data_IF_233021885954
#
_entry.id   IF_233021885954
#
_cell.length_a   1.000
_cell.length_b   1.000
_cell.length_c   1.000
_cell.angle_alpha   90.00
_cell.angle_beta   90.00
_cell.angle_gamma   90.00
#
_symmetry.space_group_name_H-M   'P 1'
#
loop_
_entity.id
_entity.type
_entity.pdbx_description
1 polymer ?
#
# COMPACT_ATOMS: atom_id res chain seq x y z
N UNK A 1 -6.36 -31.02 -40.72
CA UNK A 1 -6.98 -30.04 -40.95
C UNK A 1 -8.54 -30.28 -40.25
N UNK A 2 -9.00 -29.52 -39.66
CA UNK A 2 -9.83 -29.63 -38.57
C UNK A 2 -11.10 -28.35 -38.80
N UNK A 3 -12.44 -29.03 -38.73
CA UNK A 3 -13.57 -27.38 -39.17
C UNK A 3 -14.35 -27.49 -38.49
N UNK A 4 -14.14 -26.51 -37.79
CA UNK A 4 -15.34 -26.30 -36.44
C UNK A 4 -16.36 -25.25 -36.90
N UNK A 5 -17.61 -25.58 -37.11
CA UNK A 5 -18.42 -24.87 -36.78
C UNK A 5 -19.46 -23.89 -35.75
N UNK A 6 -19.52 -22.85 -35.68
CA UNK A 6 -19.98 -22.02 -34.38
C UNK A 6 -21.02 -21.32 -35.09
N UNK A 7 -22.53 -21.56 -35.03
CA UNK A 7 -23.66 -20.62 -35.17
C UNK A 7 -23.68 -20.69 -36.90
N UNK A 8 -23.67 -19.69 -37.63
CA UNK A 8 -23.26 -19.27 -38.58
C UNK A 8 -21.54 -19.34 -39.18
N UNK A 9 -20.86 -19.54 -38.15
CA UNK A 9 -19.44 -18.97 -38.97
C UNK A 9 -18.94 -20.66 -39.05
N UNK A 10 -18.01 -20.66 -39.90
CA UNK A 10 -17.14 -22.02 -40.22
C UNK A 10 -15.44 -21.95 -40.23
N UNK A 11 -15.04 -22.19 -39.27
CA UNK A 11 -13.56 -21.62 -39.41
C UNK A 11 -12.85 -23.65 -39.64
N UNK A 12 -11.77 -23.32 -40.25
CA UNK A 12 -10.88 -23.91 -40.83
C UNK A 12 -9.49 -24.08 -39.79
N UNK A 13 -9.21 -25.04 -39.25
CA UNK A 13 -8.19 -24.96 -38.09
C UNK A 13 -6.83 -25.98 -39.45
N UNK A 14 -5.35 -25.86 -38.81
CA UNK A 14 -4.20 -26.26 -39.66
C UNK A 14 -3.98 -27.61 -38.47
N UNK A 15 -4.21 -27.32 -37.17
CA UNK A 15 -3.91 -27.82 -36.06
C UNK A 15 -5.00 -28.92 -35.31
N UNK A 16 -4.81 -29.78 -34.75
CA UNK A 16 -5.54 -30.62 -33.55
C UNK A 16 -6.67 -29.66 -33.24
N UNK A 17 -7.60 -29.83 -33.05
CA UNK A 17 -8.43 -28.85 -32.49
C UNK A 17 -9.14 -29.79 -31.26
N UNK A 18 -9.19 -29.43 -29.66
CA UNK A 18 -9.81 -29.99 -28.73
C UNK A 18 -10.94 -28.91 -27.93
N UNK A 19 -12.23 -29.79 -27.41
CA UNK A 19 -12.88 -29.28 -27.15
C UNK A 19 -13.34 -29.70 -25.86
N UNK A 20 -13.71 -28.33 -25.22
CA UNK A 20 -13.60 -28.88 -23.48
C UNK A 20 -15.25 -28.20 -23.06
N UNK A 21 -15.99 -28.76 -22.12
CA UNK A 21 -17.10 -28.22 -21.25
C UNK A 21 -16.78 -27.07 -19.97
N UNK A 22 -15.65 -27.03 -19.89
CA UNK A 22 -15.40 -26.10 -18.59
C UNK A 22 -14.00 -25.91 -19.16
N UNK A 23 -13.14 -24.36 -18.88
CA UNK A 23 -12.11 -23.80 -19.15
C UNK A 23 -11.11 -24.77 -18.41
N UNK A 24 -10.05 -25.20 -18.77
CA UNK A 24 -9.22 -26.02 -18.24
C UNK A 24 -8.43 -24.90 -17.25
N UNK A 25 -7.83 -25.99 -16.31
CA UNK A 25 -7.00 -25.12 -14.83
C UNK A 25 -6.27 -24.82 -15.46
N UNK A 26 -6.21 -23.36 -15.90
CA UNK A 26 -4.78 -22.82 -15.85
C UNK A 26 -4.85 -21.14 -15.54
N UNK A 27 -3.46 -20.44 -16.17
CA UNK A 27 -3.82 -19.25 -15.75
C UNK A 27 -3.56 -18.31 -17.44
N UNK A 28 -4.79 -17.57 -17.39
CA UNK A 28 -5.09 -16.95 -19.25
C UNK A 28 -5.22 -15.63 -18.74
N UNK A 29 -4.60 -14.63 -20.43
CA UNK A 29 -4.77 -13.52 -20.21
C UNK A 29 -6.36 -13.58 -21.33
N UNK A 30 -6.30 -11.86 -21.17
CA UNK A 30 -8.10 -11.80 -22.14
C UNK A 30 -7.34 -10.74 -23.30
N UNK A 31 -7.30 -11.82 -24.54
CA UNK A 31 -7.10 -10.65 -25.64
C UNK A 31 -7.97 -10.45 -26.61
N UNK A 32 -7.88 -9.28 -27.05
CA UNK A 32 -9.35 -8.98 -28.54
C UNK A 32 -8.66 -8.35 -29.51
N UNK A 33 -9.26 -9.11 -30.78
CA UNK A 33 -9.06 -8.21 -31.42
C UNK A 33 -10.91 -7.40 -32.46
N UNK A 34 -10.13 -6.64 -33.28
CA UNK A 34 -11.50 -6.32 -34.19
C UNK A 34 -12.83 -7.22 -34.61
N UNK A 35 -11.69 -8.12 -35.34
CA UNK A 35 -12.73 -9.19 -36.59
C UNK A 35 -13.45 -10.20 -35.76
N UNK A 36 -12.12 -10.61 -34.53
CA UNK A 36 -12.46 -11.95 -34.47
C UNK A 36 -13.05 -11.90 -32.56
N UNK A 37 -13.37 -10.41 -32.15
CA UNK A 37 -13.83 -10.62 -30.85
C UNK A 37 -12.96 -10.81 -29.35
N UNK A 38 -13.20 -11.29 -28.74
CA UNK A 38 -12.67 -12.09 -27.19
C UNK A 38 -12.02 -13.02 -27.32
N UNK A 39 -10.78 -13.82 -26.93
CA UNK A 39 -10.18 -14.91 -26.57
C UNK A 39 -9.59 -14.70 -25.56
N UNK A 40 -9.43 -16.24 -24.63
CA UNK A 40 -7.44 -16.23 -23.89
C UNK A 40 -7.06 -17.06 -24.52
N UNK A 41 -5.78 -16.77 -23.68
CA UNK A 41 -4.60 -16.93 -24.53
C UNK A 41 -4.04 -17.75 -23.16
N UNK A 42 -3.31 -18.98 -23.11
CA UNK A 42 -3.02 -19.53 -22.14
C UNK A 42 -1.54 -18.82 -21.46
N UNK A 43 -0.95 -18.65 -20.56
CA UNK A 43 0.29 -18.20 -20.10
C UNK A 43 0.86 -18.71 -19.21
N UNK A 44 2.22 -18.72 -18.85
CA UNK A 44 2.55 -19.57 -17.55
C UNK A 44 2.25 -18.86 -16.49
N UNK A 45 1.75 -19.97 -15.66
CA UNK A 45 1.34 -19.49 -14.00
C UNK A 45 2.08 -18.52 -13.05
N UNK A 46 1.36 -18.04 -12.74
CA UNK A 46 2.15 -16.83 -12.07
C UNK A 46 2.40 -17.27 -10.47
N UNK A 47 3.52 -18.14 -11.17
CA UNK A 47 4.22 -18.40 -9.43
C UNK A 47 4.78 -17.72 -8.53
N UNK A 48 4.85 -17.46 -7.55
CA UNK A 48 5.55 -16.54 -6.75
C UNK A 48 7.07 -17.31 -6.28
N UNK A 49 7.96 -16.41 -6.69
CA UNK A 49 9.61 -16.97 -6.75
C UNK A 49 9.98 -16.85 -5.52
N UNK A 50 9.32 -16.57 -4.60
CA UNK A 50 9.93 -16.20 -3.09
C UNK A 50 9.84 -17.76 -2.40
N UNK A 51 11.04 -18.48 -1.97
CA UNK A 51 10.85 -19.18 -1.10
C UNK A 51 10.11 -18.69 0.18
N UNK A 52 10.04 -17.66 0.93
CA UNK A 52 9.05 -17.32 1.92
C UNK A 52 8.32 -16.45 1.99
N UNK A 53 7.04 -16.32 2.44
CA UNK A 53 6.44 -15.16 2.31
C UNK A 53 5.89 -14.67 3.53
N UNK A 54 6.69 -13.31 3.40
CA UNK A 54 6.64 -12.47 5.01
C UNK A 54 5.47 -11.82 5.50
N UNK A 55 4.87 -12.14 6.60
CA UNK A 55 3.75 -10.56 7.06
C UNK A 55 2.71 -11.96 6.88
N UNK A 56 1.90 -10.96 6.96
CA UNK A 56 0.24 -11.94 7.03
C UNK A 56 -0.23 -12.06 5.09
N UNK A 57 0.28 -12.35 4.25
CA UNK A 57 -0.57 -12.59 3.14
C UNK A 57 -0.87 -13.91 3.38
N UNK A 58 -0.31 -14.66 3.81
CA UNK A 58 -0.81 -16.16 3.42
C UNK A 58 -2.08 -16.48 4.00
N UNK A 59 -2.25 -15.67 5.56
CA UNK A 59 -3.22 -15.69 6.25
C UNK A 59 -4.63 -15.31 5.94
N UNK A 60 -3.97 -14.21 4.94
CA UNK A 60 -5.35 -13.58 4.03
C UNK A 60 -5.84 -13.76 3.33
N UNK A 61 -4.79 -14.49 2.04
CA UNK A 61 -5.45 -15.28 1.00
C UNK A 61 -6.02 -16.72 1.85
N UNK A 62 -5.74 -17.30 2.11
CA UNK A 62 -6.62 -18.54 3.28
C UNK A 62 -7.68 -18.05 3.41
N UNK A 63 -8.43 -16.87 4.06
CA UNK A 63 -9.09 -16.38 4.48
C UNK A 63 -10.29 -15.92 3.36
N UNK A 64 -9.50 -15.55 2.20
CA UNK A 64 -10.49 -15.63 1.16
C UNK A 64 -10.33 -16.04 0.34
N UNK A 65 -10.08 -17.71 -0.05
CA UNK A 65 -10.66 -18.60 -0.69
C UNK A 65 -11.43 -19.47 0.71
N UNK A 66 -10.95 -20.21 1.56
CA UNK A 66 -12.54 -20.12 2.24
C UNK A 66 -13.77 -19.39 2.44
N UNK A 67 -13.54 -17.55 2.43
CA UNK A 67 -14.60 -17.08 2.34
C UNK A 67 -15.54 -17.44 0.93
N UNK A 68 -14.73 -17.60 -0.07
CA UNK A 68 -14.95 -17.50 -1.72
C UNK A 68 -16.19 -19.02 -1.46
N UNK A 69 -15.43 -19.91 -1.07
CA UNK A 69 -15.51 -21.43 -0.97
C UNK A 69 -17.24 -21.45 -0.55
N UNK A 70 -17.06 -20.45 0.70
CA UNK A 70 -18.71 -20.46 1.66
C UNK A 70 -19.60 -19.44 1.12
N UNK A 71 -19.63 -19.22 0.29
CA UNK A 71 -20.38 -17.98 -0.33
C UNK A 71 -20.91 -18.54 -2.16
N UNK A 72 -22.07 -18.45 -2.30
CA UNK A 72 -22.84 -18.83 -3.60
C UNK A 72 -22.69 -17.39 -4.77
N UNK A 73 -22.49 -16.30 -4.27
CA UNK A 73 -22.01 -15.40 -4.97
C UNK A 73 -20.61 -14.80 -5.90
N UNK A 74 -20.69 -13.98 -6.43
CA UNK A 74 -19.28 -13.40 -6.61
C UNK A 74 -19.06 -12.81 -5.60
N UNK A 75 -17.16 -12.82 -5.52
CA UNK A 75 -16.58 -12.70 -4.31
C UNK A 75 -15.51 -11.51 -4.79
N UNK A 76 -15.79 -10.26 -4.03
CA UNK A 76 -14.61 -8.63 -4.65
C UNK A 76 -13.68 -8.71 -3.67
N UNK A 77 -12.07 -8.55 -3.84
CA UNK A 77 -11.47 -8.19 -2.84
C UNK A 77 -10.20 -6.98 -3.65
N UNK A 78 -10.19 -6.29 -2.62
CA UNK A 78 -9.36 -4.67 -3.40
C UNK A 78 -8.00 -5.18 -2.42
N UNK A 79 -7.47 -4.95 -2.84
CA UNK A 79 -5.64 -4.73 -2.81
C UNK A 79 -5.20 -3.22 -2.72
N UNK A 80 -5.59 -2.69 -1.78
CA UNK A 80 -4.87 -1.30 -2.33
C UNK A 80 -3.10 -0.58 -1.58
N UNK A 81 -2.44 0.31 -1.66
CA UNK A 81 -1.30 0.56 -1.41
C UNK A 81 -0.39 0.93 -2.07
N UNK A 82 0.67 1.63 -1.96
CA UNK A 82 1.55 2.22 -2.39
C UNK A 82 2.43 1.52 -3.68
N UNK A 83 2.95 1.48 -4.63
CA UNK A 83 4.05 1.09 -5.86
C UNK A 83 4.77 0.34 -4.76
N UNK A 84 4.98 -0.96 -5.12
CA UNK A 84 6.70 -1.78 -4.81
C UNK A 84 6.39 -2.49 -3.14
N UNK A 85 5.24 -2.37 -2.59
CA UNK A 85 4.98 -3.00 -1.50
C UNK A 85 4.42 -4.36 -1.07
N UNK A 86 3.62 -4.90 -2.45
CA UNK A 86 3.80 -6.28 -2.60
C UNK A 86 2.01 -6.72 -2.84
N UNK A 87 1.19 -5.78 -3.21
CA UNK A 87 0.17 -5.91 -3.88
C UNK A 87 0.41 -7.09 -4.77
N UNK A 88 0.74 -7.12 -5.83
CA UNK A 88 0.93 -7.85 -6.97
C UNK A 88 1.37 -9.22 -6.69
N UNK A 89 2.30 -9.79 -5.66
CA UNK A 89 2.77 -10.66 -4.81
C UNK A 89 1.22 -11.12 -4.24
N UNK A 90 0.88 -10.48 -3.35
CA UNK A 90 -0.79 -11.14 -3.17
C UNK A 90 -1.22 -11.83 -3.79
N UNK A 91 -1.42 -10.74 -4.98
CA UNK A 91 -2.59 -11.69 -5.96
C UNK A 91 -1.77 -12.84 -6.68
N UNK A 92 -0.35 -12.63 -6.76
CA UNK A 92 0.52 -14.25 -7.47
C UNK A 92 -0.07 -15.30 -6.00
N UNK A 93 0.13 -14.86 -5.05
CA UNK A 93 0.09 -15.85 -3.99
C UNK A 93 -1.57 -16.49 -4.51
N UNK A 94 -2.43 -15.52 -4.36
CA UNK A 94 -3.79 -16.24 -4.03
C UNK A 94 -3.95 -17.01 -5.18
N UNK A 95 -3.64 -16.44 -6.48
CA UNK A 95 -3.37 -16.82 -7.86
C UNK A 95 -3.08 -18.66 -7.89
N UNK A 96 -1.87 -18.47 -7.90
CA UNK A 96 -1.19 -20.17 -7.26
C UNK A 96 -1.95 -20.60 -6.21
N UNK A 97 -2.99 -20.24 -5.35
CA UNK A 97 -3.46 -21.36 -4.81
C UNK A 97 -4.85 -21.30 -5.21
N UNK A 98 -5.61 -20.62 -6.00
CA UNK A 98 -6.44 -20.90 -6.73
C UNK A 98 -6.47 -22.15 -7.93
N UNK A 99 -5.10 -22.05 -8.29
CA UNK A 99 -5.00 -23.08 -9.38
C UNK A 99 -5.05 -24.71 -8.67
N UNK A 100 -4.43 -24.15 -7.10
CA UNK A 100 -4.21 -25.48 -7.01
C UNK A 100 -5.98 -26.13 -6.05
N UNK A 101 -6.53 -24.99 -6.15
CA UNK A 101 -7.44 -25.49 -5.77
C UNK A 101 -9.09 -25.45 -6.84
N UNK A 102 -8.31 -26.03 -8.29
CA UNK A 102 -8.42 -26.62 -9.31
C UNK A 102 -9.52 -24.74 -9.98
N UNK A 103 -8.97 -23.79 -9.77
CA UNK A 103 -10.15 -23.03 -9.55
C UNK A 103 -9.02 -21.61 -10.66
N UNK A 104 -9.24 -21.66 -12.16
CA UNK A 104 -8.89 -21.19 -13.44
C UNK A 104 -8.50 -19.69 -13.11
N UNK A 105 -7.81 -18.85 -13.82
CA UNK A 105 -7.33 -17.77 -13.66
C UNK A 105 -6.96 -16.57 -14.73
N UNK A 106 -7.92 -15.89 -14.55
CA UNK A 106 -7.93 -15.01 -15.80
C UNK A 106 -7.44 -13.47 -15.27
N UNK A 107 -6.62 -12.74 -15.98
CA UNK A 107 -6.25 -11.45 -15.98
C UNK A 107 -6.62 -10.67 -17.05
N UNK A 108 -7.03 -9.83 -16.68
CA UNK A 108 -7.24 -8.82 -17.22
C UNK A 108 -6.68 -7.37 -17.34
N UNK A 109 -5.31 -6.96 -18.42
CA UNK A 109 -4.61 -6.01 -18.40
C UNK A 109 -4.86 -4.73 -18.70
N UNK A 110 -5.93 -4.51 -19.83
CA UNK A 110 -6.38 -3.24 -20.28
C UNK A 110 -8.07 -3.31 -20.41
N UNK A 111 -8.59 -1.85 -20.44
CA UNK A 111 -9.92 -2.01 -20.76
C UNK A 111 -10.51 -2.21 -22.08
N UNK A 112 -11.14 -2.73 -22.62
CA UNK A 112 -11.78 -2.77 -23.56
C UNK A 112 -13.68 -3.18 -24.01
N UNK A 113 -14.00 -2.09 -24.36
CA UNK A 113 -15.38 -1.92 -24.32
C UNK A 113 -16.06 -3.11 -24.34
N UNK A 114 -16.98 -3.98 -23.73
CA UNK A 114 -17.81 -5.23 -23.97
C UNK A 114 -16.81 -6.90 -23.44
N UNK A 115 -15.63 -6.15 -22.35
CA UNK A 115 -14.70 -7.28 -21.64
C UNK A 115 -15.80 -7.70 -20.25
N UNK A 116 -16.77 -7.05 -19.96
CA UNK A 116 -17.49 -7.05 -18.80
C UNK A 116 -18.94 -8.38 -19.32
N UNK A 117 -19.60 -8.32 -20.43
CA UNK A 117 -19.95 -9.37 -21.65
C UNK A 117 -19.25 -10.23 -21.69
N UNK A 118 -18.20 -10.28 -21.92
CA UNK A 118 -17.65 -11.84 -22.49
C UNK A 118 -16.80 -12.37 -21.04
N UNK A 119 -16.45 -11.61 -19.94
CA UNK A 119 -16.31 -12.22 -18.62
C UNK A 119 -17.54 -12.86 -18.66
N UNK A 120 -18.66 -12.09 -18.29
CA UNK A 120 -19.98 -12.79 -17.74
C UNK A 120 -20.68 -14.17 -18.37
N UNK A 121 -19.87 -14.25 -19.78
CA UNK A 121 -20.50 -15.31 -20.54
C UNK A 121 -19.31 -16.67 -19.77
N UNK A 122 -18.26 -16.47 -19.25
CA UNK A 122 -17.72 -17.91 -18.49
C UNK A 122 -18.30 -18.22 -17.15
N UNK A 123 -19.28 -19.08 -17.40
CA UNK A 123 -20.39 -19.63 -16.90
C UNK A 123 -19.59 -20.27 -15.14
N UNK A 124 -18.62 -21.05 -15.48
CA UNK A 124 -17.42 -21.41 -15.11
C UNK A 124 -17.18 -20.73 -13.62
N UNK A 125 -16.84 -21.04 -12.34
CA UNK A 125 -16.28 -20.52 -11.42
C UNK A 125 -14.77 -20.26 -11.89
N UNK A 126 -14.45 -18.90 -11.65
CA UNK A 126 -13.05 -18.30 -12.16
C UNK A 126 -12.62 -17.41 -11.48
N UNK A 127 -11.33 -17.32 -11.43
CA UNK A 127 -10.86 -16.03 -10.26
C UNK A 127 -10.55 -14.90 -11.51
N UNK A 128 -10.73 -13.68 -11.38
CA UNK A 128 -10.38 -12.54 -12.57
C UNK A 128 -9.35 -11.40 -11.68
N UNK A 129 -8.56 -11.56 -12.24
CA UNK A 129 -7.41 -10.33 -11.29
C UNK A 129 -7.44 -8.78 -12.43
N UNK A 130 -7.64 -7.44 -11.92
CA UNK A 130 -7.40 -6.52 -12.17
C UNK A 130 -6.18 -5.70 -11.72
N UNK A 131 -5.40 -5.69 -12.93
CA UNK A 131 -3.66 -5.00 -12.08
C UNK A 131 -4.21 -3.58 -12.27
N UNK A 132 -3.60 -2.78 -11.32
CA UNK A 132 -3.27 -1.43 -11.64
C UNK A 132 -5.03 -0.82 -12.37
N UNK A 133 -6.23 -0.90 -11.58
CA UNK A 133 -7.63 -0.99 -11.98
C UNK A 133 -8.00 0.66 -12.10
N UNK A 134 -7.39 1.28 -11.42
CA UNK A 134 -7.65 2.99 -11.69
C UNK A 134 -7.27 3.50 -12.74
N UNK A 135 -5.92 2.47 -13.07
CA UNK A 135 -5.52 3.17 -14.44
C UNK A 135 -6.04 2.98 -15.31
N UNK A 136 -5.96 1.14 -15.81
CA UNK A 136 -6.50 0.60 -16.88
C UNK A 136 -7.92 0.61 -17.13
N UNK A 137 -8.54 1.07 -15.94
CA UNK A 137 -10.43 1.48 -15.99
C UNK A 137 -10.21 2.73 -15.82
N UNK A 138 -9.58 4.03 -15.89
CA UNK A 138 -9.80 5.54 -15.51
C UNK A 138 -10.77 5.86 -16.41
N UNK A 139 -11.30 6.71 -15.87
CA UNK A 139 -12.36 7.73 -17.09
C UNK A 139 -12.03 8.64 -17.60
N UNK A 140 -12.77 8.05 -19.02
CA UNK A 140 -12.81 9.59 -19.68
C UNK A 140 -13.73 9.92 -20.75
N UNK A 141 -13.96 11.26 -21.43
CA UNK A 141 -14.27 12.34 -21.75
C UNK A 141 -15.98 11.39 -21.86
N UNK A 142 -15.77 10.36 -22.73
CA UNK A 142 -17.29 9.75 -22.95
C UNK A 142 -17.73 8.26 -22.39
N UNK A 143 -17.34 7.96 -21.82
CA UNK A 143 -17.30 6.84 -21.01
C UNK A 143 -16.60 6.33 -19.49
N UNK A 144 -17.36 5.73 -18.47
CA UNK A 144 -16.84 5.72 -17.28
C UNK A 144 -16.45 3.75 -17.31
N UNK A 145 -15.41 3.62 -17.68
CA UNK A 145 -15.21 1.85 -17.65
C UNK A 145 -15.56 1.49 -16.22
N UNK A 146 -15.29 2.02 -15.24
CA UNK A 146 -15.39 1.13 -14.07
C UNK A 146 -17.02 1.13 -13.81
N UNK A 147 -18.01 1.76 -14.19
CA UNK A 147 -19.10 2.13 -14.32
C UNK A 147 -20.10 0.57 -14.92
N UNK A 148 -19.07 0.72 -16.24
CA UNK A 148 -19.26 -0.99 -17.19
C UNK A 148 -19.05 -1.64 -16.51
N UNK A 149 -18.48 -1.95 -15.58
CA UNK A 149 -17.90 -2.98 -14.73
C UNK A 149 -18.77 -3.49 -13.92
N UNK A 150 -19.31 -2.72 -13.24
CA UNK A 150 -20.69 -2.47 -12.09
C UNK A 150 -21.63 -4.26 -12.14
N UNK A 151 -21.99 -4.20 -13.12
CA UNK A 151 -22.93 -5.49 -14.00
C UNK A 151 -22.14 -6.19 -13.53
N UNK A 152 -21.13 -6.85 -14.20
CA UNK A 152 -20.49 -7.85 -14.06
C UNK A 152 -20.24 -8.01 -12.53
N UNK A 153 -19.42 -7.32 -11.61
CA UNK A 153 -19.42 -7.06 -9.89
C UNK A 153 -20.30 -7.66 -9.02
N UNK A 154 -22.16 -7.59 -9.73
CA UNK A 154 -23.59 -7.41 -8.65
C UNK A 154 -23.84 -8.47 -9.00
N UNK A 155 -22.85 -9.57 -10.29
CA UNK A 155 -23.19 -11.22 -10.01
C UNK A 155 -24.40 -11.36 -10.32
N UNK A 156 -25.06 -11.00 -11.30
CA UNK A 156 -26.29 -11.35 -12.25
C UNK A 156 -26.40 -12.47 -13.31
N UNK A 157 -25.64 -12.57 -13.31
CA UNK A 157 -24.75 -13.31 -14.06
C UNK A 157 -24.40 -14.95 -14.42
N UNK A 158 -24.85 -16.22 -14.23
CA UNK A 158 -24.16 -17.31 -14.24
C UNK A 158 -23.13 -17.73 -14.22
N UNK A 159 -22.23 -18.25 -13.02
CA UNK A 159 -21.02 -18.66 -13.12
C UNK A 159 -20.40 -17.61 -11.92
N UNK A 160 -19.95 -18.19 -10.22
CA UNK A 160 -19.47 -17.28 -9.47
C UNK A 160 -18.37 -17.00 -9.72
N UNK A 161 -17.86 -15.95 -9.38
CA UNK A 161 -16.28 -15.36 -9.97
C UNK A 161 -15.84 -14.89 -8.88
N UNK A 162 -14.41 -15.25 -8.21
CA UNK A 162 -13.28 -14.31 -7.44
C UNK A 162 -12.82 -12.55 -8.12
N UNK A 163 -13.25 -11.57 -7.61
CA UNK A 163 -12.89 -10.65 -8.28
C UNK A 163 -11.25 -10.11 -7.80
N UNK A 164 -10.69 -9.77 -7.64
CA UNK A 164 -9.42 -9.45 -7.11
C UNK A 164 -9.11 -7.80 -8.11
N UNK A 165 -8.75 -6.58 -7.37
CA UNK A 165 -8.37 -5.46 -7.46
C UNK A 165 -7.27 -5.03 -7.08
N UNK A 166 -6.51 -4.66 -7.97
CA UNK A 166 -5.23 -3.98 -7.55
C UNK A 166 -5.44 -2.26 -7.78
N UNK A 167 -5.12 -1.38 -6.76
CA UNK A 167 -5.27 -0.05 -6.75
C UNK A 167 -3.72 0.88 -6.00
N UNK A 168 -3.24 1.73 -6.74
CA UNK A 168 -2.58 2.47 -6.04
C UNK A 168 -3.34 3.28 -4.53
N UNK A 169 -4.05 4.25 -5.15
CA UNK A 169 -5.09 5.06 -4.45
C UNK A 169 -6.47 4.26 -4.59
N UNK A 170 -7.22 4.30 -3.28
CA UNK A 170 -8.67 4.04 -3.27
C UNK A 170 -9.61 5.04 -3.58
N UNK A 171 -8.91 6.36 -3.44
CA UNK A 171 -10.07 7.68 -4.16
C UNK A 171 -10.26 7.44 -5.42
N UNK A 172 -9.76 6.93 -6.31
CA UNK A 172 -9.64 6.56 -8.24
C UNK A 172 -10.48 5.76 -8.06
N UNK A 173 -10.69 5.10 -7.26
CA UNK A 173 -12.18 3.65 -7.56
C UNK A 173 -13.48 4.12 -7.27
N UNK A 174 -14.19 4.04 -8.42
CA UNK A 174 -15.62 4.81 -7.92
C UNK A 174 -16.10 4.22 -6.94
N UNK A 175 -16.99 5.29 -6.12
CA UNK A 175 -17.84 5.21 -4.85
C UNK A 175 -18.54 3.79 -4.62
N UNK A 176 -18.95 3.53 -6.07
CA UNK A 176 -20.18 2.51 -5.95
C UNK A 176 -18.99 0.43 -5.75
N UNK A 177 -17.94 0.84 -6.06
CA UNK A 177 -17.18 -0.05 -5.78
C UNK A 177 -16.86 -0.38 -4.24
N UNK A 178 -16.51 0.47 -4.04
CA UNK A 178 -16.08 0.81 -2.50
C UNK A 178 -16.74 0.39 -1.18
N UNK A 179 -17.90 0.99 -1.48
CA UNK A 179 -19.27 1.18 -0.56
C UNK A 179 -20.16 -0.26 -0.60
N UNK A 180 -20.25 -1.13 -1.54
CA UNK A 180 -20.85 -2.12 -1.43
C UNK A 180 -20.29 -3.63 -1.05
N UNK A 181 -20.32 -3.88 0.31
CA UNK A 181 -19.83 -5.37 0.93
C UNK A 181 -20.77 -6.66 0.06
N UNK A 182 -21.16 -6.53 -0.84
CA UNK A 182 -22.17 -7.09 -1.97
C UNK A 182 -21.10 -7.54 -2.91
N UNK A 183 -20.60 -6.44 -3.13
CA UNK A 183 -19.37 -6.58 -4.61
C UNK A 183 -18.54 -6.69 -4.15
N UNK A 184 -17.40 -5.80 -3.52
CA UNK A 184 -16.40 -6.36 -2.64
C UNK A 184 -16.06 -6.40 -1.10
N UNK A 185 -15.97 -8.09 -1.00
CA UNK A 185 -16.03 -8.09 0.38
C UNK A 185 -15.10 -8.07 1.64
N UNK A 186 -13.76 -8.19 0.69
CA UNK A 186 -12.84 -7.50 1.68
C UNK A 186 -11.94 -6.51 0.85
N UNK A 187 -11.22 -5.20 1.48
CA UNK A 187 -10.34 -4.56 1.26
C UNK A 187 -9.31 -4.71 2.14
N UNK A 188 -8.35 -5.39 1.38
CA UNK A 188 -6.71 -5.09 2.04
C UNK A 188 -5.88 -4.33 1.91
N UNK A 189 -5.76 -3.34 2.59
CA UNK A 189 -4.90 -2.31 2.58
C UNK A 189 -3.19 -2.86 2.75
N UNK A 190 -2.27 -2.82 1.73
CA UNK A 190 -1.24 -3.34 1.85
C UNK A 190 -0.41 -2.02 2.36
N UNK A 191 0.46 -2.93 3.54
CA UNK A 191 1.85 -1.68 4.17
C UNK A 191 3.02 -1.97 3.89
N UNK A 192 3.90 -1.06 4.03
CA UNK A 192 4.93 -0.93 4.04
C UNK A 192 5.12 -2.19 4.92
N UNK A 193 6.34 -2.99 5.17
CA UNK A 193 6.60 -4.05 5.98
C UNK A 193 6.94 -3.22 7.68
N UNK A 194 6.75 -4.18 8.46
CA UNK A 194 6.34 -3.64 9.69
C UNK A 194 8.69 -3.82 10.77
N UNK A 195 8.64 -3.29 11.57
CA UNK A 195 10.44 -3.55 11.89
C UNK A 195 10.05 -5.28 12.22
N UNK A 196 9.30 -5.77 12.77
CA UNK A 196 9.40 -6.99 12.90
C UNK A 196 9.76 -7.94 11.39
N UNK A 197 9.01 -8.03 10.34
CA UNK A 197 8.90 -8.37 8.89
C UNK A 197 10.58 -7.80 8.43
N UNK A 198 10.73 -6.73 8.06
CA UNK A 198 11.98 -6.01 8.16
C UNK A 198 13.13 -6.74 8.52
N UNK A 199 12.99 -7.23 10.06
CA UNK A 199 14.14 -7.70 10.32
C UNK A 199 14.24 -9.58 10.51
N UNK A 200 13.03 -9.83 10.00
CA UNK A 200 12.80 -11.45 9.70
C UNK A 200 13.54 -11.43 8.08
N UNK A 201 13.22 -11.01 7.23
CA UNK A 201 13.47 -10.37 6.35
C UNK A 201 15.23 -10.45 5.91
N UNK A 202 15.80 -9.53 6.63
CA UNK A 202 17.20 -9.14 6.36
C UNK A 202 17.86 -10.31 7.15
N UNK A 203 16.93 -10.79 7.95
CA UNK A 203 18.10 -12.32 8.74
C UNK A 203 17.99 -13.28 7.98
N UNK A 204 16.73 -13.00 7.07
CA UNK A 204 16.95 -14.69 6.17
C UNK A 204 17.86 -14.14 4.78
N UNK A 205 18.18 -13.05 4.56
CA UNK A 205 18.72 -12.97 2.93
C UNK A 205 20.08 -12.18 2.91
N UNK A 206 20.22 -11.87 4.44
CA UNK A 206 21.44 -11.58 5.06
C UNK A 206 22.69 -12.61 5.08
N UNK A 207 24.04 -12.70 4.55
CA UNK A 207 24.77 -13.64 4.65
C UNK A 207 25.66 -13.58 6.40
N UNK A 208 25.58 -14.88 7.03
CA UNK A 208 26.29 -14.20 8.09
C UNK A 208 26.97 -13.22 8.75
N UNK A 209 27.86 -12.94 7.59
CA UNK A 209 28.86 -12.11 8.25
C UNK A 209 28.23 -10.69 7.75
N UNK A 210 27.01 -10.18 7.38
CA UNK A 210 26.48 -8.83 7.33
C UNK A 210 25.49 -8.67 8.33
N UNK A 211 25.14 -9.63 9.19
CA UNK A 211 24.25 -9.38 9.70
C UNK A 211 23.85 -8.51 10.68
N UNK A 212 25.36 -8.04 11.13
CA UNK A 212 25.63 -7.16 12.26
C UNK A 212 24.95 -5.72 11.38
N UNK A 213 24.50 -5.73 10.27
CA UNK A 213 23.67 -4.30 10.09
C UNK A 213 22.43 -4.54 10.11
N UNK A 214 21.71 -5.42 10.20
CA UNK A 214 20.34 -5.71 10.98
C UNK A 214 19.61 -4.91 11.60
N UNK A 215 20.02 -4.42 12.75
CA UNK A 215 19.36 -3.39 13.70
C UNK A 215 19.64 -1.72 13.18
N UNK A 216 20.68 -1.77 12.36
CA UNK A 216 20.45 -0.23 11.88
C UNK A 216 19.67 -0.35 11.01
N UNK A 217 19.92 -1.05 10.17
CA UNK A 217 18.49 -1.53 9.09
C UNK A 217 17.02 -1.27 9.64
N UNK A 218 16.55 -1.97 10.74
CA UNK A 218 15.36 -1.70 11.31
C UNK A 218 14.99 -0.82 11.80
N UNK A 219 16.16 0.24 12.57
CA UNK A 219 16.01 1.40 12.92
C UNK A 219 15.60 2.80 11.95
N UNK A 220 16.44 1.80 10.85
CA UNK A 220 16.51 3.34 9.91
C UNK A 220 15.22 2.88 9.19
N UNK A 221 14.00 1.94 9.21
CA UNK A 221 13.25 1.34 8.81
C UNK A 221 12.33 2.36 9.54
N UNK A 222 12.12 3.22 10.87
CA UNK A 222 11.35 3.84 11.35
C UNK A 222 11.57 5.19 10.70
N UNK A 223 12.31 5.48 9.76
CA UNK A 223 12.89 6.89 9.14
C UNK A 223 12.09 7.17 7.61
N UNK A 224 12.33 5.81 6.90
CA UNK A 224 11.87 5.74 5.96
C UNK A 224 10.67 4.47 5.29
N UNK A 225 9.64 5.01 4.51
CA UNK A 225 9.24 3.79 3.80
C UNK A 225 9.99 2.73 3.02
N UNK A 226 10.13 2.22 3.72
CA UNK A 226 11.24 0.46 3.04
C UNK A 226 9.86 -0.09 2.70
N UNK A 227 9.85 -0.50 1.28
CA UNK A 227 9.15 -1.45 0.71
C UNK A 227 9.98 -2.91 0.41
N UNK A 228 9.58 -3.94 -0.09
CA UNK A 228 10.17 -5.59 -0.15
C UNK A 228 11.00 -5.23 -1.49
N UNK A 229 10.87 -4.76 -2.06
CA UNK A 229 11.84 -4.59 -3.34
C UNK A 229 13.01 -3.40 -3.06
N UNK A 230 12.80 -2.79 -1.86
CA UNK A 230 13.66 -1.87 -1.49
C UNK A 230 14.90 -2.59 -0.28
N UNK A 231 14.00 -3.74 0.34
CA UNK A 231 14.94 -4.63 0.84
C UNK A 231 15.73 -5.54 0.30
N UNK A 232 15.44 -6.08 -0.66
CA UNK A 232 16.08 -6.56 -1.40
C UNK A 232 17.11 -6.26 -2.11
N UNK A 233 16.95 -5.23 -2.81
CA UNK A 233 17.82 -4.22 -3.24
C UNK A 233 19.21 -4.18 -2.02
N UNK A 234 18.55 -3.53 -0.66
CA UNK A 234 19.81 -3.04 0.01
C UNK A 234 20.67 -4.38 0.32
N UNK A 235 20.05 -5.83 0.76
CA UNK A 235 20.23 -7.08 0.85
C UNK A 235 21.35 -7.50 -0.12
N UNK A 236 20.90 -7.53 -1.64
CA UNK A 236 22.00 -7.50 -2.83
C UNK A 236 23.24 -7.24 -2.43
N UNK A 237 23.30 -5.59 -2.16
CA UNK A 237 24.61 -4.99 -2.27
C UNK A 237 25.16 -5.09 -0.97
N UNK A 238 24.28 -5.23 -0.22
CA UNK A 238 25.12 -5.68 1.24
C UNK A 238 26.22 -7.36 1.42
N UNK A 239 25.82 -7.93 0.56
CA UNK A 239 26.04 -9.32 0.05
C UNK A 239 27.42 -9.57 -0.59
N UNK A 240 27.24 -8.12 -1.59
CA UNK A 240 28.58 -8.10 -2.19
C UNK A 240 29.48 -7.22 -1.47
N UNK A 241 29.46 -6.76 -0.33
CA UNK A 241 30.83 -6.44 0.66
C UNK A 241 30.36 -4.96 0.95
N UNK A 242 29.63 -4.32 -0.16
CA UNK A 242 29.36 -2.92 0.02
C UNK A 242 28.99 -2.31 1.38
N UNK A 243 29.43 -1.51 2.16
CA UNK A 243 28.86 -0.72 3.22
C UNK A 243 27.22 -0.20 3.16
N UNK A 244 26.83 -0.16 4.14
CA UNK A 244 25.50 0.44 4.50
C UNK A 244 25.24 1.71 3.86
N UNK A 245 25.94 2.26 4.36
CA UNK A 245 26.16 4.02 4.08
C UNK A 245 26.00 4.39 2.34
N UNK A 246 26.82 3.50 2.06
CA UNK A 246 27.13 3.13 0.00
C UNK A 246 26.05 3.04 -0.21
N UNK A 247 25.68 2.32 0.08
CA UNK A 247 24.40 1.22 -0.44
C UNK A 247 23.40 2.38 -0.16
N UNK A 248 22.90 2.92 0.84
CA UNK A 248 22.13 3.84 1.10
C UNK A 248 22.12 5.30 0.22
N UNK A 249 23.69 5.44 -0.05
CA UNK A 249 23.67 6.44 -0.96
C UNK A 249 23.14 6.31 -2.65
N UNK A 250 23.61 5.06 -3.05
CA UNK A 250 23.68 4.51 -3.98
C UNK A 250 22.36 4.00 -4.82
N UNK A 251 21.42 3.66 -3.92
CA UNK A 251 20.18 3.06 -4.57
C UNK A 251 19.03 4.07 -4.43
N UNK A 252 18.43 4.34 -5.62
CA UNK A 252 17.37 5.23 -6.03
C UNK A 252 16.54 5.28 -4.64
N UNK A 253 16.90 5.95 -3.97
CA UNK A 253 16.23 6.03 -2.67
C UNK A 253 15.12 7.47 -3.08
N UNK A 254 13.95 7.57 -3.52
CA UNK A 254 13.15 9.22 -3.23
C UNK A 254 13.59 8.90 -1.74
N UNK A 255 14.33 10.59 -1.53
CA UNK A 255 14.37 11.19 -0.26
C UNK A 255 12.56 11.45 -0.48
N UNK A 256 12.30 10.63 0.61
CA UNK A 256 10.70 11.44 0.96
C UNK A 256 10.64 12.78 1.44
N UNK A 257 10.82 13.86 1.07
CA UNK A 257 10.44 15.11 1.73
C UNK A 257 8.76 15.34 2.40
N UNK A 258 8.02 14.03 1.82
CA UNK A 258 6.70 14.01 2.51
C UNK A 258 6.69 13.05 3.69
N UNK A 259 7.80 12.61 4.30
CA UNK A 259 6.70 11.80 5.07
C UNK A 259 6.82 13.14 6.72
N UNK A 260 5.44 12.65 6.79
CA UNK A 260 4.09 13.37 7.60
C UNK A 260 4.43 12.59 9.06
N UNK A 261 4.66 13.75 9.99
CA UNK A 261 4.82 13.24 11.52
C UNK A 261 4.06 13.46 12.56
N UNK A 262 3.08 13.16 13.26
CA UNK A 262 2.60 14.13 14.51
C UNK A 262 3.57 13.49 15.34
N UNK A 263 3.73 15.18 16.02
CA UNK A 263 4.88 15.60 16.88
C UNK A 263 3.73 16.11 18.61
N UNK A 264 4.05 15.46 19.35
CA UNK A 264 3.73 14.99 20.71
C UNK A 264 4.92 15.34 21.98
N UNK A 265 4.66 17.00 22.30
CA UNK A 265 5.82 17.65 23.57
C UNK A 265 5.15 17.66 24.60
N UNK A 266 5.88 16.99 25.65
CA UNK A 266 5.56 16.63 27.17
C UNK A 266 6.07 18.13 27.57
N UNK A 267 5.64 18.89 28.19
CA UNK A 267 6.26 20.13 29.19
C UNK A 267 6.89 19.34 31.04
N UNK A 268 7.34 19.94 31.07
CA UNK A 268 8.06 20.00 32.85
C UNK A 268 6.86 19.85 33.47
N UNK A 269 5.63 20.95 33.30
CA UNK A 269 4.65 20.84 34.25
C UNK A 269 3.22 20.24 33.74
N UNK A 270 3.42 19.19 32.52
CA UNK A 270 2.81 18.02 32.57
C UNK A 270 1.73 17.99 31.39
N UNK A 271 1.78 19.43 30.59
CA UNK A 271 0.59 20.18 29.70
C UNK A 271 1.60 19.21 28.66
N UNK A 272 0.49 18.54 27.76
CA UNK A 272 0.62 18.18 26.34
C UNK A 272 0.17 18.81 25.02
N UNK A 273 0.97 19.34 24.30
CA UNK A 273 1.15 19.82 22.76
C UNK A 273 1.40 19.06 21.82
N UNK A 274 0.36 19.24 20.99
CA UNK A 274 0.57 18.23 19.86
C UNK A 274 0.21 19.07 18.48
N UNK A 275 1.36 18.84 17.17
CA UNK A 275 0.66 19.00 15.86
C UNK A 275 0.89 17.47 15.07
N UNK A 276 -0.07 17.67 14.44
CA UNK A 276 -0.57 16.85 12.87
C UNK A 276 0.34 17.22 11.75
N UNK A 277 0.04 15.41 11.04
CA UNK A 277 0.83 15.84 9.69
C UNK A 277 2.04 16.66 9.36
N UNK A 278 2.73 16.93 10.11
CA UNK A 278 4.04 18.18 9.73
C UNK A 278 5.17 17.42 8.49
N UNK A 279 5.36 17.78 7.89
CA UNK A 279 6.03 17.20 6.45
C UNK A 279 7.55 17.49 7.29
N UNK A 280 7.99 16.78 7.35
CA UNK A 280 9.33 16.78 8.17
C UNK A 280 10.76 16.32 7.11
N UNK A 281 11.55 16.84 6.54
CA UNK A 281 12.71 16.26 6.05
C UNK A 281 13.99 15.76 6.91
N UNK A 282 14.02 14.37 7.25
CA UNK A 282 15.00 14.15 8.44
C UNK A 282 16.74 14.05 8.70
N UNK A 283 16.89 14.41 6.86
CA UNK A 283 18.14 14.99 6.74
C UNK A 283 18.44 16.30 6.21
N UNK A 284 17.63 17.41 6.39
CA UNK A 284 17.89 18.94 6.69
C UNK A 284 19.02 19.03 7.68
N UNK A 285 19.96 19.91 6.95
CA UNK A 285 20.70 20.47 7.85
C UNK A 285 19.96 21.85 8.29
N UNK A 286 19.19 22.38 7.63
CA UNK A 286 18.47 23.44 8.59
C UNK A 286 17.34 23.44 9.75
N UNK A 287 17.43 24.26 10.25
CA UNK A 287 16.39 24.35 11.26
C UNK A 287 14.87 24.32 10.92
N UNK A 288 13.73 23.73 10.93
CA UNK A 288 12.43 23.61 11.31
C UNK A 288 11.60 24.26 12.39
N UNK A 289 10.81 25.02 11.68
CA UNK A 289 9.81 25.65 13.12
C UNK A 289 8.61 25.06 12.83
N UNK A 290 7.99 24.61 14.08
CA UNK A 290 6.52 23.86 14.28
C UNK A 290 5.46 24.73 15.09
N UNK A 291 4.21 24.71 14.60
CA UNK A 291 3.35 25.14 15.94
C UNK A 291 2.71 23.80 16.44
N UNK A 292 2.70 23.83 18.06
CA UNK A 292 1.86 22.72 18.54
C UNK A 292 0.96 23.68 18.85
N UNK A 293 -0.11 22.85 19.04
CA UNK A 293 -1.54 22.98 19.70
C UNK A 293 -1.52 22.24 21.18
N UNK A 294 -1.63 22.72 22.58
CA UNK A 294 -1.73 22.04 23.99
C UNK A 294 -3.28 22.35 24.11
N UNK A 295 -3.79 22.33 25.24
CA UNK A 295 -5.53 22.19 25.68
C UNK A 295 -5.71 23.73 25.92
N UNK A 296 -7.04 24.32 26.12
CA UNK A 296 -7.53 25.51 26.05
C UNK A 296 -7.10 26.37 24.64
N UNK A 297 -6.75 25.77 23.58
CA UNK A 297 -6.50 26.40 22.10
C UNK A 297 -5.12 27.41 22.63
N UNK A 298 -4.17 26.92 23.84
CA UNK A 298 -3.33 27.56 23.57
C UNK A 298 -2.26 26.62 22.42
N UNK A 299 -1.13 27.65 21.78
CA UNK A 299 -0.29 27.13 21.04
C UNK A 299 0.98 27.72 21.35
N UNK A 300 2.17 26.66 20.94
CA UNK A 300 3.40 26.88 21.20
C UNK A 300 4.30 26.96 19.80
N UNK A 301 5.02 27.74 19.60
CA UNK A 301 6.06 27.88 18.05
C UNK A 301 7.43 27.32 18.68
N UNK A 302 8.18 26.56 18.10
CA UNK A 302 9.22 25.47 18.69
C UNK A 302 9.79 24.86 17.32
N UNK A 303 11.15 25.27 17.47
CA UNK A 303 12.18 24.93 16.34
C UNK A 303 13.14 24.03 16.66
N UNK A 304 13.86 23.08 16.06
CA UNK A 304 14.44 22.09 15.87
C UNK A 304 15.50 21.92 14.72
N UNK A 305 16.33 21.04 14.81
CA UNK A 305 17.24 20.73 13.75
C UNK A 305 16.83 19.38 13.70
N UNK A 306 16.46 18.63 12.47
CA UNK A 306 15.95 17.34 12.01
C UNK A 306 16.97 16.43 12.24
N UNK A 307 18.00 16.63 11.99
CA UNK A 307 19.25 15.68 12.43
C UNK A 307 19.55 15.38 14.04
N UNK A 308 18.69 16.21 14.59
CA UNK A 308 19.00 16.32 16.35
C UNK A 308 18.32 14.67 16.52
N UNK A 309 17.00 14.39 16.07
CA UNK A 309 16.08 13.87 16.24
C UNK A 309 16.98 12.12 16.31
N UNK A 310 16.58 11.47 17.07
CA UNK A 310 17.01 9.80 16.95
C UNK A 310 16.03 8.68 17.44
N UNK A 311 16.62 7.42 17.07
CA UNK A 311 15.83 6.82 17.32
C UNK A 311 16.23 5.97 18.35
N UNK A 312 15.01 5.99 19.61
CA UNK A 312 15.51 5.44 20.70
C UNK A 312 13.67 4.81 21.02
N UNK A 313 14.07 3.05 21.66
CA UNK A 313 13.14 2.27 22.05
C UNK A 313 12.83 1.96 20.36
N UNK A 314 12.32 2.30 19.17
CA UNK A 314 11.73 2.32 18.39
C UNK A 314 11.11 3.66 18.03
N UNK A 315 10.94 4.47 18.65
CA UNK A 315 10.58 5.99 18.68
C UNK A 315 11.51 7.03 18.40
N UNK A 316 11.06 7.86 17.43
CA UNK A 316 11.93 9.00 17.23
C UNK A 316 11.64 10.12 18.29
N UNK A 317 12.78 10.53 18.64
CA UNK A 317 13.25 11.28 19.59
C UNK A 317 14.04 12.58 19.58
N UNK A 318 13.41 13.66 19.66
CA UNK A 318 14.09 15.04 20.07
C UNK A 318 14.28 15.04 21.72
N UNK A 319 15.77 15.07 21.71
CA UNK A 319 15.67 15.43 23.00
C UNK A 319 15.65 16.90 23.86
N UNK A 320 15.21 16.74 24.64
CA UNK A 320 14.22 17.78 25.76
C UNK A 320 15.55 19.06 25.53
N UNK A 321 16.57 19.22 25.52
CA UNK A 321 17.91 20.61 25.47
C UNK A 321 17.71 20.70 23.94
N UNK A 322 17.24 19.96 23.02
CA UNK A 322 17.03 20.49 21.77
C UNK A 322 16.15 21.04 20.90
N UNK A 323 14.65 20.67 21.87
CA UNK A 323 13.66 21.96 21.57
C UNK A 323 13.37 23.34 22.27
N UNK A 324 13.67 24.00 21.34
CA UNK A 324 13.91 25.41 21.51
C UNK A 324 12.85 26.06 20.91
N UNK A 325 11.73 26.60 22.21
CA UNK A 325 10.31 27.24 21.94
C UNK A 325 11.00 28.35 21.81
N UNK A 326 10.32 29.23 20.65
CA UNK A 326 10.37 30.46 20.17
C UNK A 326 9.28 31.36 20.48
N UNK A 327 9.29 32.69 21.24
CA UNK A 327 8.38 33.41 21.48
C UNK A 327 7.91 34.57 21.25
N UNK A 328 7.60 35.34 20.04
CA UNK A 328 7.54 36.23 18.94
C UNK A 328 6.45 37.47 19.98
N UNK A 329 7.42 38.94 20.29
CA UNK A 329 6.85 39.69 20.69
C UNK A 329 5.40 40.01 20.28
N UNK A 330 4.77 39.49 19.09
CA UNK A 330 3.51 39.93 18.66
C UNK A 330 2.59 38.98 19.80
N UNK A 331 2.74 37.93 20.24
CA UNK A 331 2.19 36.87 20.72
C UNK A 331 1.65 37.67 22.19
N UNK A 332 2.46 38.92 22.44
CA UNK A 332 1.84 39.35 23.78
C UNK A 332 1.58 41.29 23.72
N UNK A 333 0.78 41.26 22.31
CA UNK A 333 0.51 42.60 22.04
C UNK A 333 -0.30 43.31 22.84
N UNK A 334 -1.58 42.26 23.36
CA UNK A 334 -2.37 43.37 24.31
C UNK A 334 -1.95 43.43 26.05
N UNK A 335 -0.85 43.03 26.32
CA UNK A 335 -0.05 43.06 27.04
C UNK A 335 0.98 44.16 27.38
N UNK A 336 1.09 45.39 28.21
CA UNK A 336 2.08 46.41 28.75
C UNK A 336 2.90 46.23 30.06
N UNK A 337 4.24 47.19 29.46
CA UNK A 337 5.29 47.40 30.53
C UNK A 337 5.30 46.51 31.82
N UNK A 338 5.41 46.12 32.91
CA UNK A 338 5.75 44.99 33.74
C UNK A 338 5.29 43.85 33.29
N UNK A 339 3.76 43.62 33.24
CA UNK A 339 3.00 42.15 32.65
C UNK A 339 3.05 41.67 31.69
N UNK A 340 3.73 42.65 31.23
CA UNK A 340 4.50 41.98 29.37
C UNK A 340 5.44 40.99 29.75
N UNK A 341 6.42 41.77 30.77
CA UNK A 341 7.53 41.14 31.34
C UNK A 341 7.50 39.76 31.61
N UNK A 342 6.88 40.30 32.51
CA UNK A 342 6.35 38.78 33.55
C UNK A 342 5.89 37.82 32.79
N UNK A 343 5.26 37.69 31.80
CA UNK A 343 4.82 36.99 31.04
C UNK A 343 5.61 36.57 29.69
N UNK A 344 6.42 37.10 29.64
CA UNK A 344 7.77 36.73 28.64
C UNK A 344 8.37 35.59 29.83
N UNK A 345 9.06 36.34 30.74
CA UNK A 345 9.92 35.65 31.91
C UNK A 345 9.38 33.87 32.06
N UNK A 346 7.78 34.17 32.17
CA UNK A 346 7.46 32.70 32.58
C UNK A 346 7.19 32.35 31.70
N UNK A 347 6.83 32.53 29.83
CA UNK A 347 6.78 31.75 29.07
C UNK A 347 8.34 31.18 28.36
N UNK A 348 9.29 31.80 28.59
CA UNK A 348 10.64 31.69 28.57
C UNK A 348 11.14 30.80 29.29
N UNK A 349 10.54 30.35 30.80
CA UNK A 349 10.58 29.20 31.77
C UNK A 349 10.32 27.64 31.27
N UNK A 350 9.86 27.74 30.11
CA UNK A 350 8.80 26.65 30.02
C UNK A 350 9.96 25.48 28.99
N UNK A 351 10.04 24.39 29.66
CA UNK A 351 10.93 23.95 29.10
C UNK A 351 10.19 22.17 29.23
N UNK A 352 10.54 21.58 28.07
CA UNK A 352 9.80 20.32 27.49
C UNK A 352 10.78 19.03 28.26
N UNK A 353 10.07 18.58 28.81
CA UNK A 353 10.33 17.08 29.20
C UNK A 353 10.35 16.06 28.60
N UNK A 354 10.04 15.73 27.38
CA UNK A 354 9.83 14.64 25.91
C UNK A 354 9.44 15.45 24.78
N UNK A 355 10.09 14.91 23.56
CA UNK A 355 9.23 15.33 22.92
C UNK A 355 9.51 13.93 21.47
N UNK A 356 8.21 13.44 21.22
CA UNK A 356 8.35 12.29 20.12
C UNK A 356 7.71 12.88 18.74
N UNK A 357 8.19 11.89 17.63
CA UNK A 357 7.65 12.22 16.28
C UNK A 357 6.74 10.74 15.74
N UNK A 358 5.79 10.46 15.73
CA UNK A 358 4.99 9.39 15.56
C UNK A 358 5.19 9.60 14.18
N UNK A 359 5.63 8.88 13.41
CA UNK A 359 5.37 8.75 11.77
C UNK A 359 3.86 8.33 11.60
N UNK A 360 3.18 9.84 10.43
CA UNK A 360 1.76 9.30 9.80
C UNK A 360 1.83 8.22 9.10
N UNK A 361 1.26 7.57 9.02
CA UNK A 361 0.56 5.81 8.24
C UNK A 361 -0.16 6.72 7.09
N UNK A 362 0.46 7.01 6.21
CA UNK A 362 -0.67 7.56 4.96
C UNK A 362 -1.22 6.37 3.99
N UNK A 363 -1.39 5.13 5.08
CA UNK A 363 -2.19 4.13 4.29
C UNK A 363 -3.47 4.82 5.16
N UNK A 364 -4.88 5.12 4.29
CA UNK A 364 -6.06 5.30 4.71
C UNK A 364 -6.66 4.83 5.89
N UNK A 365 -6.48 3.94 6.83
CA UNK A 365 -7.28 3.21 7.30
C UNK A 365 -8.25 4.16 8.22
N UNK A 366 -9.19 3.62 7.33
CA UNK A 366 -10.88 4.62 8.02
C UNK A 366 -11.10 3.53 9.20
N UNK A 367 -10.48 3.96 10.59
CA UNK A 367 -10.53 3.93 11.80
C UNK A 367 -12.38 4.02 11.71
N UNK A 368 -13.06 2.71 11.58
CA UNK A 368 -14.42 3.65 11.87
C UNK A 368 -14.56 3.43 13.37
N UNK A 369 -14.70 4.58 13.93
CA UNK A 369 -14.95 5.13 15.47
C UNK A 369 -16.10 4.13 15.79
N UNK A 370 -15.78 3.04 16.62
CA UNK A 370 -17.20 2.42 17.14
C UNK A 370 -17.38 3.04 18.34
#
# INVERSE_FOLDING_TARGET
>A
MNIVVSGSKVQVYGEEVSTYKQLPVDTYDVCFHKLTGFWLTPRPNLNTKEEKIYGSHQKKVDKVLKSFEATDRNFGVILSGKKGIGKSLFARILAESCIQHNLPVIIVTQYIPGIADFLASIEQEVMVIFDEFEKTFSKHDDCNPQEEMLSLFDGLDNGKKLFVITCNQVSELSSYLINRPGRFHYHFTITNPSQDEVREYMTDKLKPEYQHWIEKIVSFSTTINMTYDFLRALAFELNQGYSLDETLSDLNIQRTSDIKFNISITLSDGRLFTAYEQAIDLYSDKKIGCRVYGPNSVSLWFSFLPTDIKSVNNQLVLSPEKVQFVFDDDDYWDLDGEEKKAAIAKDKAIKAKSCIFNKVDTSYVYKYLL
#
